data_IF_752622460893
#
_entry.id   IF_752622460893
#
_cell.length_a   1.000
_cell.length_b   1.000
_cell.length_c   1.000
_cell.angle_alpha   90.00
_cell.angle_beta   90.00
_cell.angle_gamma   90.00
#
_symmetry.space_group_name_H-M   'P 1'
#
loop_
_entity.id
_entity.type
_entity.pdbx_description
1 polymer ?
#
# COMPACT_ATOMS: atom_id res chain seq x y z
N UNK A 1 0.28 1.84 1.16
CA UNK A 1 -0.37 0.61 1.19
C UNK A 1 -1.63 0.94 1.61
N UNK A 2 -1.81 2.19 2.68
CA UNK A 2 -3.46 2.58 2.70
C UNK A 2 -3.97 3.01 2.14
N UNK A 3 -3.50 4.47 1.10
CA UNK A 3 -4.32 4.99 0.36
C UNK A 3 -4.87 4.17 -0.98
N UNK A 4 -3.89 3.01 -1.88
CA UNK A 4 -4.70 2.12 -2.67
C UNK A 4 -5.34 1.26 -2.20
N UNK A 5 -5.38 0.42 -1.12
CA UNK A 5 -6.64 -0.35 -0.31
C UNK A 5 -8.06 0.30 -0.42
N UNK A 6 -7.87 1.53 0.66
CA UNK A 6 -8.92 2.73 1.02
C UNK A 6 -9.56 2.98 -0.23
N UNK A 7 -8.62 3.13 -1.51
CA UNK A 7 -9.15 3.85 -2.88
C UNK A 7 -10.05 2.82 -3.43
N UNK A 8 -9.67 1.76 -3.42
CA UNK A 8 -9.65 0.36 -4.21
C UNK A 8 -11.72 -0.39 -3.77
N UNK A 9 -11.40 0.22 -2.19
CA UNK A 9 -12.64 -0.54 -0.88
C UNK A 9 -13.55 0.62 -0.92
N UNK A 10 -13.60 1.44 -0.88
CA UNK A 10 -14.09 3.00 -0.79
C UNK A 10 -14.28 3.42 0.60
N UNK A 11 -13.34 3.01 1.38
CA UNK A 11 -13.80 3.24 2.75
C UNK A 11 -12.88 3.88 3.80
N UNK A 12 -12.90 4.22 4.96
CA UNK A 12 -11.97 4.56 5.87
C UNK A 12 -10.72 3.95 6.08
N UNK A 13 -9.89 4.41 6.34
CA UNK A 13 -8.31 3.77 6.65
C UNK A 13 -8.59 2.90 7.80
N UNK A 14 -9.87 3.23 8.96
CA UNK A 14 -9.63 1.99 10.00
C UNK A 14 -10.19 0.63 9.47
N UNK A 15 -11.35 0.71 8.43
CA UNK A 15 -11.15 -0.66 7.66
C UNK A 15 -10.70 -1.37 7.79
N UNK A 16 -9.17 -1.05 7.02
CA UNK A 16 -8.47 -1.81 6.82
C UNK A 16 -7.75 -3.11 7.77
N UNK A 17 -7.82 -2.92 9.06
CA UNK A 17 -7.81 -3.19 10.07
C UNK A 17 -8.33 -4.82 10.46
N UNK A 18 -9.83 -4.95 9.36
CA UNK A 18 -10.42 -6.18 9.41
C UNK A 18 -9.85 -7.04 7.96
N UNK A 19 -8.55 -6.45 7.50
CA UNK A 19 -8.03 -7.34 6.31
C UNK A 19 -6.35 -7.85 6.76
N UNK A 20 -6.05 -7.87 8.38
CA UNK A 20 -4.38 -8.12 8.30
C UNK A 20 -3.70 -9.03 7.11
N UNK A 21 -4.59 -9.96 7.02
CA UNK A 21 -3.41 -11.04 5.96
C UNK A 21 -3.59 -10.44 4.60
N UNK A 22 -4.31 -9.32 4.35
CA UNK A 22 -3.87 -8.59 2.73
C UNK A 22 -2.87 -8.12 3.23
N UNK A 23 -2.90 -6.71 4.27
CA UNK A 23 -1.95 -6.33 4.83
C UNK A 23 -1.03 -6.70 4.68
N UNK A 24 -0.57 -7.66 5.73
CA UNK A 24 0.94 -8.77 5.81
C UNK A 24 1.38 -9.34 4.03
N UNK A 25 0.54 -9.79 3.29
CA UNK A 25 1.06 -9.77 1.91
C UNK A 25 1.62 -9.16 1.10
N UNK A 26 1.43 -7.54 1.52
CA UNK A 26 1.47 -6.55 0.52
C UNK A 26 2.58 -5.96 1.34
N UNK A 27 2.61 -5.94 2.60
CA UNK A 27 4.43 -5.55 3.44
C UNK A 27 5.38 -6.85 2.95
N UNK A 28 5.26 -8.19 3.09
CA UNK A 28 6.05 -9.06 2.16
C UNK A 28 6.59 -8.68 1.33
N UNK A 29 5.76 -7.91 0.20
CA UNK A 29 5.60 -7.85 -0.86
C UNK A 29 7.00 -6.66 -1.14
N UNK A 30 6.59 -5.43 -0.35
CA UNK A 30 6.98 -4.39 0.01
C UNK A 30 9.01 -4.34 0.42
N UNK A 31 8.64 -5.14 1.69
CA UNK A 31 9.79 -5.27 2.41
C UNK A 31 10.84 -5.99 1.70
N UNK A 32 10.91 -7.04 0.26
CA UNK A 32 11.69 -7.52 -0.25
C UNK A 32 12.03 -6.92 -1.05
N UNK A 33 11.06 -5.41 -2.06
CA UNK A 33 11.59 -4.75 -2.73
C UNK A 33 12.66 -4.09 -1.88
N UNK A 34 12.18 -3.39 -0.77
CA UNK A 34 13.15 -2.12 0.37
C UNK A 34 14.51 -2.90 0.03
N UNK A 35 14.74 -4.75 0.99
CA UNK A 35 15.95 -5.20 1.01
C UNK A 35 16.36 -5.19 -0.45
N UNK A 36 16.31 -4.87 -1.42
CA UNK A 36 17.15 -5.14 -2.38
C UNK A 36 17.10 -4.07 -2.97
N UNK A 37 16.66 -2.27 -2.43
CA UNK A 37 17.17 -1.64 -2.17
C UNK A 37 18.57 -1.01 -1.49
N UNK A 38 18.91 -2.25 -0.66
CA UNK A 38 19.88 -2.00 0.26
C UNK A 38 19.53 -1.31 1.63
N UNK A 39 18.25 -0.98 1.56
CA UNK A 39 17.56 -1.20 2.88
C UNK A 39 17.33 -1.82 3.85
N UNK A 40 17.85 -1.99 5.64
CA UNK A 40 16.65 -3.31 6.38
C UNK A 40 15.85 -2.94 6.43
N UNK A 41 14.64 -3.61 6.21
CA UNK A 41 13.36 -3.82 7.08
C UNK A 41 12.89 -5.28 6.89
N UNK A 42 11.92 -5.25 7.94
CA UNK A 42 11.24 -6.86 8.04
C UNK A 42 9.78 -6.22 7.59
N UNK A 43 9.26 -7.31 7.39
CA UNK A 43 7.49 -7.59 6.76
C UNK A 43 6.93 -7.02 8.28
N UNK A 44 6.96 -7.55 9.01
CA UNK A 44 6.60 -7.56 10.40
C UNK A 44 6.46 -5.86 11.11
N UNK A 45 7.95 -5.86 10.81
CA UNK A 45 7.93 -4.17 11.26
C UNK A 45 7.27 -3.36 10.87
N UNK A 46 6.94 -3.54 8.92
CA UNK A 46 6.63 -2.73 7.86
C UNK A 46 4.74 -2.65 8.36
N UNK A 47 4.28 -3.86 9.13
CA UNK A 47 3.13 -4.08 9.05
C UNK A 47 2.78 -3.16 10.31
N UNK A 48 3.52 -3.64 11.56
CA UNK A 48 3.11 -2.99 12.53
C UNK A 48 3.37 -1.47 12.35
N UNK A 49 4.33 -1.10 11.92
CA UNK A 49 3.87 0.49 11.55
C UNK A 49 2.73 0.73 10.89
N UNK A 50 2.42 0.09 9.83
CA UNK A 50 1.27 0.16 8.86
C UNK A 50 0.00 -0.11 9.87
N UNK A 51 -0.34 -0.42 10.84
CA UNK A 51 -1.43 -1.08 11.66
C UNK A 51 -1.18 0.51 13.01
N UNK A 52 -0.40 0.71 13.51
CA UNK A 52 -0.17 2.00 13.71
C UNK A 52 -0.80 2.95 13.22
N UNK A 53 -0.41 3.37 12.21
CA UNK A 53 -0.97 4.71 11.15
C UNK A 53 -2.70 4.11 10.87
N UNK A 54 -3.12 2.80 10.84
CA UNK A 54 -4.36 2.45 10.75
C UNK A 54 -5.23 3.03 11.91
N UNK A 55 -4.15 2.90 13.27
CA UNK A 55 -5.15 3.23 14.25
C UNK A 55 -5.52 4.51 14.60
N UNK A 56 -4.14 5.31 14.41
CA UNK A 56 -4.14 6.89 14.79
C UNK A 56 -4.93 7.48 13.93
N UNK A 57 -5.54 6.99 12.37
CA UNK A 57 -6.16 7.33 11.21
C UNK A 57 -7.51 7.10 11.10
N UNK A 58 -8.06 6.19 11.93
CA UNK A 58 -9.03 5.04 11.46
C UNK A 58 -10.05 5.52 11.15
N UNK A 59 -10.69 7.23 11.56
CA UNK A 59 -11.68 8.15 11.04
C UNK A 59 -11.25 8.46 9.32
N UNK A 60 -9.99 8.89 9.32
CA UNK A 60 -9.81 9.28 7.85
C UNK A 60 -10.03 8.85 6.40
N UNK A 61 -10.47 9.48 5.97
CA UNK A 61 -10.45 9.26 4.32
C UNK A 61 -8.91 9.47 3.90
N UNK A 62 -8.37 8.75 3.20
CA UNK A 62 -7.31 8.91 2.67
C UNK A 62 -7.25 9.48 1.21
N UNK A 63 -6.32 9.82 1.59
CA UNK A 63 -5.76 11.85 -0.10
C UNK A 63 -6.31 10.61 -1.50
N UNK A 64 -6.39 9.58 -1.46
CA UNK A 64 -6.40 8.69 -3.26
C UNK A 64 -7.67 8.96 -3.19
N UNK A 65 -8.16 8.25 -2.00
CA UNK A 65 -9.60 8.19 -1.87
C UNK A 65 -10.35 9.05 -2.44
N UNK A 66 -10.01 10.72 -1.56
CA UNK A 66 -10.45 11.66 -1.68
C UNK A 66 -10.62 12.28 -3.30
N UNK A 67 -9.18 12.22 -3.60
CA UNK A 67 -9.31 11.90 -5.56
C UNK A 67 -10.16 11.35 -6.44
N UNK A 68 -10.23 9.83 -6.02
CA UNK A 68 -10.70 9.06 -6.40
C UNK A 68 -12.24 9.59 -6.63
N UNK A 69 -12.86 10.35 -5.63
CA UNK A 69 -14.37 10.68 -5.01
C UNK A 69 -14.89 12.09 -6.06
N UNK A 70 -13.22 12.57 -6.11
CA UNK A 70 -13.26 13.96 -6.66
C UNK A 70 -13.44 13.78 -8.33
N UNK A 71 -13.19 13.04 -8.93
CA UNK A 71 -12.96 12.57 -10.28
C UNK A 71 -11.39 13.47 -10.55
N UNK A 72 -10.19 13.28 -9.67
CA UNK A 72 -9.03 13.93 -9.62
C UNK A 72 -7.84 12.65 -9.95
N UNK A 73 -7.07 12.87 -10.68
CA UNK A 73 -5.67 12.20 -11.00
C UNK A 73 -5.16 11.85 -10.15
N UNK A 74 -4.61 10.97 -9.49
CA UNK A 74 -4.08 10.25 -8.18
C UNK A 74 -2.50 9.72 -8.22
N UNK A 75 -1.74 9.96 -7.16
CA UNK A 75 -0.60 9.43 -7.23
C UNK A 75 0.01 8.45 -7.42
N UNK A 76 -0.69 7.48 -7.98
CA UNK A 76 -0.30 6.18 -7.92
C UNK A 76 0.45 5.67 -8.63
N UNK A 77 1.09 6.08 -9.88
CA UNK A 77 2.18 6.03 -10.66
C UNK A 77 2.93 6.48 -9.93
N UNK A 78 3.37 7.05 -9.20
CA UNK A 78 4.39 7.65 -8.10
C UNK A 78 4.83 6.86 -6.89
N UNK A 79 3.57 6.40 -6.25
CA UNK A 79 3.32 5.41 -5.00
C UNK A 79 4.19 4.05 -5.50
N UNK A 80 3.06 3.24 -5.78
CA UNK A 80 2.81 2.16 -6.36
C UNK A 80 3.37 1.76 -7.61
N UNK A 81 3.43 2.71 -8.19
CA UNK A 81 3.91 2.36 -9.69
C UNK A 81 5.53 2.43 -9.44
N UNK A 82 6.69 3.20 -8.76
CA UNK A 82 7.72 3.35 -8.29
C UNK A 82 8.10 1.98 -7.65
N UNK A 83 7.37 1.14 -6.56
CA UNK A 83 7.12 -0.35 -6.16
C UNK A 83 7.54 -1.16 -7.42
N UNK A 84 6.64 -1.28 -7.89
CA UNK A 84 6.51 -2.02 -9.00
C UNK A 84 7.98 -2.10 -10.56
N UNK A 85 8.26 -0.74 -10.33
CA UNK A 85 9.17 -0.82 -11.28
C UNK A 85 10.47 -0.95 -10.61
N UNK A 86 10.98 -1.17 -9.57
CA UNK A 86 11.79 -1.25 -8.29
C UNK A 86 11.66 -3.06 -8.20
N UNK A 87 10.56 -3.58 -8.16
CA UNK A 87 10.46 -5.03 -8.29
C UNK A 87 10.72 -5.80 -9.27
N UNK A 88 10.60 -5.22 -10.40
CA UNK A 88 10.48 -5.38 -12.10
C UNK A 88 11.96 -5.87 -12.12
N UNK A 89 13.03 -4.34 -11.93
CA UNK A 89 14.28 -4.18 -12.08
C UNK A 89 15.06 -5.60 -11.15
N UNK A 90 14.28 -5.53 -10.11
CA UNK A 90 15.37 -6.85 -9.27
C UNK A 90 14.14 -8.20 -9.81
N UNK A 91 13.88 -8.79 -10.61
CA UNK A 91 13.41 -9.31 -10.77
C UNK A 91 12.47 -10.57 -9.83
N UNK A 92 11.61 -9.59 -8.78
CA UNK A 92 10.65 -9.97 -7.80
C UNK A 92 9.47 -9.88 -8.57
N UNK A 93 8.51 -10.97 -7.89
CA UNK A 93 7.12 -11.08 -7.90
C UNK A 93 6.59 -9.74 -6.89
N UNK A 94 5.67 -8.87 -7.94
CA UNK A 94 4.92 -8.17 -7.00
C UNK A 94 3.48 -8.37 -7.90
N UNK A 95 2.78 -8.59 -6.99
CA UNK A 95 1.21 -9.48 -7.31
C UNK A 95 0.07 -8.73 -6.94
N UNK A 96 0.18 -8.36 -5.64
CA UNK A 96 -1.16 -7.77 -4.56
C UNK A 96 -1.27 -6.60 -4.92
N UNK A 97 -0.13 -5.96 -4.99
CA UNK A 97 -0.24 -4.21 -4.98
C UNK A 97 -0.36 -3.90 -6.18
N UNK A 98 -0.11 -4.44 -7.55
CA UNK A 98 -1.14 -3.97 -8.88
C UNK A 98 -2.34 -4.28 -8.87
N UNK A 99 -3.06 -5.23 -8.18
CA UNK A 99 -4.59 -5.38 -7.86
C UNK A 99 -5.29 -3.84 -8.00
N UNK A 100 -4.29 -2.68 -7.25
CA UNK A 100 -4.99 -1.70 -6.81
C UNK A 100 -4.78 -0.32 -7.69
N UNK A 101 -4.54 -1.00 -9.13
CA UNK A 101 -3.45 0.33 -9.63
C UNK A 101 -4.95 0.11 -10.82
N UNK A 102 -6.01 -0.32 -10.84
CA UNK A 102 -6.94 -0.26 -12.18
C UNK A 102 -7.65 0.97 -12.28
N UNK A 103 -7.08 1.81 -11.79
CA UNK A 103 -7.83 3.30 -11.69
C UNK A 103 -6.81 4.15 -12.39
#
# INVERSE_FOLDING_TARGET
MINPLTATWNCPNGELRHHPQEIMQICEEVAAVIEREGHHTSAEDLRDYVMQVIDATAENISSMLQDIRALRHTEIDYINGFLLRRARAHGLPYRKTPACLKW
#
